data_IF_572737569733
#
_entry.id   IF_572737569733
#
_cell.length_a   1.000
_cell.length_b   1.000
_cell.length_c   1.000
_cell.angle_alpha   90.00
_cell.angle_beta   90.00
_cell.angle_gamma   90.00
#
_symmetry.space_group_name_H-M   'P 1'
#
loop_
_entity.id
_entity.type
_entity.pdbx_description
1 polymer ?
#
# COMPACT_ATOMS: atom_id res chain seq x y z
N UNK A 1 2.76 -14.27 -32.90
CA UNK A 1 1.72 -13.04 -31.90
C UNK A 1 1.77 -13.63 -30.69
N UNK A 2 2.55 -13.09 -30.00
CA UNK A 2 2.07 -13.58 -28.43
C UNK A 2 0.95 -13.52 -27.85
N UNK A 3 0.23 -14.45 -27.28
CA UNK A 3 -1.39 -14.17 -26.20
C UNK A 3 -0.26 -13.60 -24.99
N UNK A 4 -1.20 -12.18 -24.72
CA UNK A 4 -0.42 -11.62 -23.25
C UNK A 4 -1.68 -12.52 -22.48
N UNK A 5 -1.10 -12.94 -21.28
CA UNK A 5 -1.54 -13.76 -20.54
C UNK A 5 -2.24 -12.98 -19.41
N UNK A 6 -3.35 -13.39 -19.71
CA UNK A 6 -4.71 -12.56 -18.98
C UNK A 6 -4.11 -12.76 -17.41
N UNK A 7 -3.96 -13.81 -17.26
CA UNK A 7 -3.63 -14.06 -15.96
C UNK A 7 -2.03 -13.26 -15.18
N UNK A 8 -1.06 -13.44 -16.05
CA UNK A 8 -0.12 -12.51 -15.67
C UNK A 8 -0.08 -11.22 -15.16
N UNK A 9 -0.84 -10.47 -16.21
CA UNK A 9 -1.80 -9.23 -15.98
C UNK A 9 -2.75 -8.92 -14.88
N UNK A 10 -3.65 -9.84 -14.39
CA UNK A 10 -3.91 -9.95 -13.32
C UNK A 10 -3.78 -10.09 -11.70
N UNK A 11 -1.98 -11.12 -11.71
CA UNK A 11 -1.12 -11.33 -10.56
C UNK A 11 -0.30 -10.25 -10.35
N UNK A 12 0.11 -9.48 -11.47
CA UNK A 12 0.55 -8.23 -11.26
C UNK A 12 -0.03 -7.05 -10.59
N UNK A 13 -1.09 -7.13 -11.21
CA UNK A 13 -2.61 -5.83 -10.87
C UNK A 13 -2.82 -6.15 -9.12
N UNK A 14 -2.94 -7.38 -9.03
CA UNK A 14 -3.31 -8.00 -7.14
C UNK A 14 -1.96 -7.50 -6.54
N UNK A 15 -0.59 -7.51 -6.83
CA UNK A 15 0.40 -6.86 -6.10
C UNK A 15 0.28 -5.85 -6.10
N UNK A 16 0.17 -4.89 -7.40
CA UNK A 16 0.22 -3.67 -6.73
C UNK A 16 -0.85 -2.83 -6.37
N UNK A 17 -1.86 -3.65 -5.80
CA UNK A 17 -3.00 -2.97 -5.63
C UNK A 17 -2.60 -2.68 -3.95
N UNK A 18 -2.25 -4.00 -3.55
CA UNK A 18 -1.52 -4.33 -1.89
C UNK A 18 -0.46 -3.50 -1.63
N UNK A 19 0.33 -2.79 -2.54
CA UNK A 19 1.13 -2.42 -2.02
C UNK A 19 0.83 -0.70 -1.82
N UNK A 20 -0.17 -0.37 -2.88
CA UNK A 20 -0.45 1.09 -2.69
C UNK A 20 -1.63 1.02 -1.36
N UNK A 21 -2.33 -0.36 -1.11
CA UNK A 21 -2.86 -0.26 -0.07
C UNK A 21 -2.06 -0.10 1.64
N UNK A 22 -1.12 -0.80 1.28
CA UNK A 22 -0.21 -0.77 2.62
C UNK A 22 0.60 0.85 2.92
N UNK A 23 0.93 0.78 1.25
CA UNK A 23 1.79 2.39 1.34
C UNK A 23 0.32 3.91 1.72
N UNK A 24 -0.93 3.51 1.83
CA UNK A 24 -1.38 4.63 2.47
C UNK A 24 -2.17 4.31 3.65
N UNK A 25 -1.62 2.93 4.08
CA UNK A 25 -1.77 3.34 5.69
C UNK A 25 -0.56 3.79 6.25
N UNK A 26 0.51 3.48 5.56
CA UNK A 26 1.64 4.01 6.20
C UNK A 26 2.31 4.98 6.27
N UNK A 27 1.20 5.52 5.05
CA UNK A 27 1.47 7.15 4.82
C UNK A 27 0.26 7.89 5.62
N UNK A 28 -0.88 7.41 5.77
CA UNK A 28 -1.80 8.14 6.53
C UNK A 28 -1.13 8.07 7.92
N UNK A 29 -0.74 7.37 8.83
CA UNK A 29 -0.02 7.10 9.61
C UNK A 29 1.28 8.47 10.51
N UNK A 30 1.83 8.45 9.38
CA UNK A 30 2.75 9.49 9.10
C UNK A 30 2.60 10.80 9.01
N UNK A 31 1.15 10.71 8.59
CA UNK A 31 0.62 12.00 8.54
C UNK A 31 -0.20 12.71 9.67
N UNK A 32 -0.50 11.20 10.49
CA UNK A 32 -1.45 11.78 11.68
C UNK A 32 -3.03 11.46 11.38
N UNK A 33 -3.30 11.25 10.08
CA UNK A 33 -4.57 10.65 9.43
C UNK A 33 -5.29 9.83 9.99
N UNK A 34 -6.19 9.74 10.89
CA UNK A 34 -6.42 8.45 11.70
C UNK A 34 -7.67 7.96 10.47
N UNK A 35 -8.25 6.85 10.42
CA UNK A 35 -9.12 6.26 10.26
C UNK A 35 -10.32 6.97 10.82
N UNK A 36 -11.94 7.18 10.25
CA UNK A 36 -13.05 7.26 11.36
C UNK A 36 -13.06 6.05 12.07
N UNK A 37 -13.94 6.76 13.38
CA UNK A 37 -14.05 5.72 13.98
C UNK A 37 -14.98 4.32 13.33
N UNK A 38 -16.10 5.11 13.01
CA UNK A 38 -16.88 3.78 11.71
C UNK A 38 -16.68 3.50 10.82
N UNK A 39 -16.51 2.49 10.94
CA UNK A 39 -16.06 1.15 9.30
C UNK A 39 -17.20 1.56 8.42
N UNK A 40 -16.71 1.86 7.06
CA UNK A 40 -17.26 2.21 6.14
C UNK A 40 -17.76 0.78 6.02
N UNK A 41 -18.80 0.32 5.41
CA UNK A 41 -19.54 -0.75 5.16
C UNK A 41 -18.79 -2.15 4.02
N UNK A 42 -17.94 -0.82 2.85
CA UNK A 42 -16.81 -1.86 1.93
C UNK A 42 -15.57 -1.88 2.51
N UNK A 43 -15.58 -1.12 3.82
CA UNK A 43 -13.88 -1.63 3.90
C UNK A 43 -13.35 -2.92 4.25
N UNK A 44 -14.32 -4.04 4.51
CA UNK A 44 -13.42 -5.51 4.47
C UNK A 44 -13.45 -6.32 3.45
N UNK A 45 -13.63 -6.00 2.09
CA UNK A 45 -13.28 -6.05 0.44
C UNK A 45 -11.97 -6.82 0.46
N UNK A 46 -11.11 -5.68 1.19
CA UNK A 46 -9.51 -6.08 0.98
C UNK A 46 -9.40 -7.82 1.85
N UNK A 47 -9.59 -7.95 2.98
CA UNK A 47 -9.16 -8.92 3.38
C UNK A 47 -9.65 -10.58 2.54
N UNK A 48 -10.70 -10.60 1.92
CA UNK A 48 -10.64 -11.65 1.44
C UNK A 48 -9.40 -12.20 0.09
N UNK A 49 -9.27 -10.58 -0.31
CA UNK A 49 -8.19 -10.74 -0.64
C UNK A 49 -6.81 -11.17 -0.13
N UNK A 50 -6.13 -10.67 0.62
CA UNK A 50 -5.54 -10.87 1.70
C UNK A 50 -4.91 -12.03 2.54
N UNK A 51 -6.30 -12.96 2.73
CA UNK A 51 -6.59 -14.16 2.86
C UNK A 51 -6.24 -15.13 2.01
N UNK A 52 -6.24 -15.14 0.92
CA UNK A 52 -5.77 -15.77 -0.19
C UNK A 52 -4.48 -15.72 -1.09
N UNK A 53 -3.81 -14.63 -0.66
CA UNK A 53 -2.30 -14.39 -1.01
C UNK A 53 -1.62 -14.91 0.10
N UNK A 54 -2.33 -14.42 1.44
CA UNK A 54 -1.35 -15.58 2.61
C UNK A 54 -1.37 -16.75 2.95
N UNK A 55 -2.55 -17.45 2.47
CA UNK A 55 -2.98 -19.34 2.37
C UNK A 55 -1.72 -19.74 1.16
N UNK A 56 -1.38 -18.83 0.23
CA UNK A 56 0.19 -19.05 -0.26
C UNK A 56 1.22 -19.08 -0.25
N UNK A 57 1.06 -17.72 0.02
CA UNK A 57 2.75 -17.38 0.77
C UNK A 57 2.80 -16.47 1.81
N UNK A 58 2.87 -16.92 3.22
CA UNK A 58 2.72 -15.87 4.76
C UNK A 58 4.10 -14.98 4.28
N UNK A 59 4.98 -15.35 3.58
CA UNK A 59 5.82 -13.94 3.31
C UNK A 59 5.50 -12.94 2.44
N UNK A 60 4.37 -12.88 1.94
CA UNK A 60 4.16 -11.96 0.75
C UNK A 60 3.59 -10.45 1.68
N UNK A 61 3.26 -10.64 2.63
CA UNK A 61 3.11 -9.87 3.54
C UNK A 61 4.14 -8.61 3.71
N UNK A 62 5.11 -9.46 4.09
CA UNK A 62 6.42 -8.32 4.72
C UNK A 62 7.26 -8.11 3.16
N UNK A 63 7.21 -8.40 2.00
CA UNK A 63 7.59 -8.67 1.13
C UNK A 63 6.91 -6.66 0.22
N UNK A 64 5.18 -7.06 0.36
CA UNK A 64 4.40 -5.92 0.27
C UNK A 64 4.25 -4.89 1.58
N UNK A 65 4.69 -5.10 2.51
CA UNK A 65 5.16 -3.87 3.19
C UNK A 65 6.44 -3.50 3.03
N UNK A 66 7.62 -4.01 3.21
CA UNK A 66 9.12 -3.57 2.16
C UNK A 66 8.94 -2.42 1.18
N UNK A 67 7.97 -3.09 -0.07
CA UNK A 67 7.88 -2.14 -1.17
C UNK A 67 6.77 -1.13 -0.61
N UNK A 68 5.82 -1.23 -0.26
CA UNK A 68 5.26 -0.17 0.66
C UNK A 68 6.10 1.25 1.15
N UNK A 69 6.77 0.50 2.57
CA UNK A 69 7.34 1.43 2.81
C UNK A 69 8.62 1.89 1.75
N UNK A 70 9.40 1.69 0.42
CA UNK A 70 10.03 2.23 0.19
C UNK A 70 9.69 3.23 -1.08
N UNK A 71 7.97 2.92 -1.40
CA UNK A 71 7.21 3.67 -1.90
C UNK A 71 6.75 5.30 -0.70
N UNK A 72 6.67 5.19 -0.35
CA UNK A 72 6.42 5.85 1.34
C UNK A 72 7.58 6.70 1.32
N UNK A 73 8.20 6.58 1.41
CA UNK A 73 10.02 7.18 1.36
C UNK A 73 10.18 8.02 0.86
N UNK A 74 9.74 7.35 -0.58
CA UNK A 74 10.48 8.03 -2.61
C UNK A 74 9.39 9.22 -1.87
N UNK A 75 7.64 9.28 -1.77
CA UNK A 75 6.56 10.59 -1.30
C UNK A 75 7.34 11.55 -0.39
N UNK A 76 8.32 10.71 0.62
CA UNK A 76 8.48 11.91 1.71
C UNK A 76 9.76 12.67 1.47
N UNK A 77 10.80 11.87 0.14
CA UNK A 77 12.02 12.51 -0.11
C UNK A 77 11.35 13.38 -1.22
N UNK A 78 10.13 13.38 -1.88
CA UNK A 78 9.74 14.53 -2.98
C UNK A 78 9.41 15.52 -2.61
N UNK A 79 8.57 15.69 -0.49
CA UNK A 79 8.10 16.73 -0.27
C UNK A 79 9.59 17.76 -0.32
N UNK A 80 9.10 19.27 -0.51
CA UNK A 80 10.23 20.34 -0.66
C UNK A 80 10.79 20.41 0.72
N UNK A 81 12.22 20.19 0.67
CA UNK A 81 12.48 20.60 2.20
C UNK A 81 11.97 21.63 3.26
N UNK A 82 11.13 21.21 4.15
CA UNK A 82 10.46 22.38 5.23
C UNK A 82 11.75 22.80 5.69
N UNK A 83 11.75 24.62 4.89
CA UNK A 83 12.34 25.73 5.81
C UNK A 83 12.11 25.12 6.74
N UNK A 84 12.72 24.79 7.83
CA UNK A 84 12.77 24.71 9.37
C UNK A 84 13.46 26.05 9.76
N UNK A 85 12.78 27.21 9.34
CA UNK A 85 13.45 28.53 9.80
C UNK A 85 11.99 29.34 9.61
N UNK A 86 10.62 28.68 10.18
CA UNK A 86 9.66 29.39 10.53
C UNK A 86 8.82 29.05 11.97
N UNK A 87 9.43 28.63 12.95
CA UNK A 87 9.22 28.96 14.61
C UNK A 87 10.84 28.75 15.17
N UNK A 88 11.50 29.29 15.36
CA UNK A 88 12.42 29.89 16.42
C UNK A 88 12.19 31.26 16.44
#
# INVERSE_FOLDING_TARGET
>A
MSACPRGEIQDRARLSRHIAELGRCILCADLGIAPEPEPRPDHASYLQSWLSVLANDKRAIFQTAAHAQRAVSFLHSQQPAADVKAAA
#
